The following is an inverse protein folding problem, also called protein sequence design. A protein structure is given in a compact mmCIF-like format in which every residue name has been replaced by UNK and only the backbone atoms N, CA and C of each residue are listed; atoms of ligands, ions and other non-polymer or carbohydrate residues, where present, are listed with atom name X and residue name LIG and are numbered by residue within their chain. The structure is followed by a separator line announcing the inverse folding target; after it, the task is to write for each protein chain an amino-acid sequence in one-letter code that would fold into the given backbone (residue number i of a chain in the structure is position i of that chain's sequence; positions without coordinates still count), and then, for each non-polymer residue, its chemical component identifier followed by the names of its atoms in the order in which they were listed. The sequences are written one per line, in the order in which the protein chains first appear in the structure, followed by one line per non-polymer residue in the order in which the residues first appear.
data_IF_736863398392
#
_entry.id   IF_736863398392
#
_cell.length_a   1.000
_cell.length_b   1.000
_cell.length_c   1.000
_cell.angle_alpha   90.00
_cell.angle_beta   90.00
_cell.angle_gamma   90.00
#
_symmetry.space_group_name_H-M   'P 1'
#
loop_
_entity.id
_entity.type
_entity.pdbx_description
1 polymer ?
#
# COMPACT_ATOMS: atom_id res chain seq x y z
N UNK A 1 64.60 -8.91 22.82
CA UNK A 1 63.75 -7.06 23.09
C UNK A 1 62.44 -7.17 23.13
N UNK A 2 61.75 -6.90 23.98
CA UNK A 2 59.97 -7.12 24.33
C UNK A 2 59.40 -6.70 23.08
N UNK A 3 57.99 -7.56 22.81
CA UNK A 3 57.18 -6.72 22.09
C UNK A 3 56.31 -5.90 23.29
N UNK A 4 55.30 -4.56 22.65
CA UNK A 4 54.71 -4.00 23.57
C UNK A 4 52.89 -4.43 23.32
N UNK A 5 52.69 -5.44 24.23
CA UNK A 5 50.92 -5.17 24.20
C UNK A 5 50.25 -4.11 24.14
N UNK A 6 49.42 -4.76 23.34
CA UNK A 6 47.79 -3.95 22.57
C UNK A 6 46.66 -4.72 22.88
N UNK A 7 46.45 -5.60 23.65
CA UNK A 7 45.24 -6.03 23.06
C UNK A 7 44.53 -6.79 24.76
N UNK A 8 45.05 -5.58 25.83
CA UNK A 8 44.27 -5.69 26.80
C UNK A 8 43.44 -4.57 27.30
N UNK A 9 43.33 -3.27 26.51
CA UNK A 9 42.24 -1.80 26.58
C UNK A 9 41.04 -1.96 25.89
N UNK A 10 40.69 -3.09 24.70
CA UNK A 10 39.03 -3.27 24.05
C UNK A 10 38.47 -4.02 25.31
N UNK A 11 38.45 -4.84 26.11
CA UNK A 11 37.74 -5.66 27.08
C UNK A 11 36.75 -4.82 27.59
N UNK A 12 37.92 -3.35 27.99
CA UNK A 12 36.90 -2.93 29.06
C UNK A 12 35.94 -2.00 29.06
N UNK A 13 35.94 -2.14 27.98
CA UNK A 13 35.20 -0.55 26.92
C UNK A 13 33.67 -1.13 26.51
N UNK A 14 33.63 -2.21 26.43
CA UNK A 14 32.72 -3.50 26.12
C UNK A 14 31.21 -3.50 27.25
N UNK A 15 32.15 -3.70 28.49
CA UNK A 15 31.45 -3.82 29.62
C UNK A 15 30.77 -2.93 30.10
N UNK A 16 31.02 -1.48 30.33
CA UNK A 16 31.41 -0.30 30.77
C UNK A 16 29.77 0.06 30.01
N UNK A 17 29.92 0.50 28.45
CA UNK A 17 28.59 0.49 27.79
C UNK A 17 27.58 -0.52 27.97
N UNK A 18 27.84 -1.57 28.41
CA UNK A 18 26.60 -2.28 28.24
C UNK A 18 25.75 -2.25 29.95
N UNK A 19 26.48 -1.53 31.24
CA UNK A 19 25.75 -1.49 31.97
C UNK A 19 25.51 -0.10 32.42
N UNK A 20 25.56 0.99 31.19
CA UNK A 20 25.16 1.99 31.25
C UNK A 20 23.66 2.20 30.28
N UNK A 21 23.78 1.01 29.90
CA UNK A 21 22.06 0.44 28.75
C UNK A 21 21.09 0.00 29.58
N UNK A 22 21.67 -0.91 30.79
CA UNK A 22 21.04 -1.52 31.51
C UNK A 22 20.18 -1.10 33.16
N UNK A 23 20.79 0.62 33.33
CA UNK A 23 20.58 1.14 34.39
C UNK A 23 19.31 1.91 33.97
N UNK A 24 19.12 2.42 32.47
CA UNK A 24 18.01 3.36 31.82
C UNK A 24 16.62 2.63 31.52
N UNK A 25 16.65 1.16 31.54
CA UNK A 25 15.46 0.45 31.42
C UNK A 25 14.68 -0.36 32.48
N UNK A 26 15.55 -0.03 33.70
CA UNK A 26 14.81 -0.98 35.09
C UNK A 26 13.54 0.52 35.63
N UNK A 27 13.21 1.18 34.67
CA UNK A 27 12.42 2.21 35.44
C UNK A 27 11.26 2.65 34.64
N UNK A 28 10.78 2.40 33.47
CA UNK A 28 9.28 2.58 32.37
C UNK A 28 9.09 0.50 32.32
N UNK A 29 9.56 -0.80 33.10
CA UNK A 29 8.93 -1.86 33.17
C UNK A 29 7.77 -2.23 34.00
N UNK A 30 8.20 -1.43 35.30
CA UNK A 30 7.26 -1.68 36.57
C UNK A 30 5.61 -1.27 36.42
N UNK A 31 5.41 -0.04 35.14
CA UNK A 31 4.01 0.19 35.01
C UNK A 31 3.42 -0.10 34.57
N UNK A 32 3.21 -1.24 33.60
CA UNK A 32 2.63 -2.25 33.20
C UNK A 32 2.42 -3.69 33.22
N UNK A 33 1.96 -3.96 34.37
CA UNK A 33 1.92 -5.38 35.03
C UNK A 33 1.61 -5.89 36.45
N UNK A 34 0.11 -4.69 36.28
CA UNK A 34 -0.87 -5.70 37.30
C UNK A 34 -2.02 -5.37 37.00
N UNK A 35 -2.78 -6.51 35.76
CA UNK A 35 -3.88 -6.59 35.57
C UNK A 35 -4.17 -8.08 34.95
N UNK A 36 -3.35 -9.24 35.70
CA UNK A 36 -4.19 -10.62 34.98
C UNK A 36 -4.89 -11.65 36.20
N UNK A 37 -6.07 -11.09 36.33
CA UNK A 37 -6.76 -11.93 37.51
C UNK A 37 -6.72 -13.41 36.99
N UNK A 38 -6.51 -14.30 37.88
CA UNK A 38 -6.97 -15.89 37.41
C UNK A 38 -7.75 -16.50 37.24
N UNK A 39 -8.62 -17.01 36.20
CA UNK A 39 -9.62 -18.12 36.08
C UNK A 39 -10.01 -18.81 37.09
N UNK A 40 -10.91 -18.95 37.84
CA UNK A 40 -11.15 -20.08 38.52
C UNK A 40 -12.51 -20.42 38.79
N UNK A 41 -12.35 -22.14 39.06
CA UNK A 41 -13.56 -22.25 38.35
C UNK A 41 -14.95 -22.27 39.73
N UNK A 42 -16.14 -23.18 39.29
CA UNK A 42 -17.13 -22.78 40.39
C UNK A 42 -17.47 -24.16 40.97
N UNK A 43 -15.94 -24.67 41.69
CA UNK A 43 -16.96 -25.80 42.56
C UNK A 43 -15.73 -25.84 43.84
N UNK A 44 -15.75 -25.61 44.45
CA UNK A 44 -15.04 -25.51 45.93
C UNK A 44 -15.28 -24.15 47.11
N UNK A 45 -16.38 -24.07 47.35
CA UNK A 45 -16.25 -22.61 48.66
C UNK A 45 -17.56 -23.26 49.28
N UNK A 46 -17.90 -24.52 49.85
CA UNK A 46 -19.17 -25.03 51.09
C UNK A 46 -18.25 -25.43 51.97
N UNK A 47 -18.03 -24.58 52.66
CA UNK A 47 -17.32 -25.14 54.45
C UNK A 47 -17.43 -24.02 54.76
N UNK A 48 -17.77 -23.54 56.66
CA UNK A 48 -17.65 -22.66 57.77
C UNK A 48 -18.56 -21.50 57.44
N UNK A 49 -19.16 -21.32 58.07
CA UNK A 49 -19.62 -21.54 59.57
C UNK A 49 -18.67 -20.25 60.66
N UNK A 50 -19.17 -19.49 61.09
CA UNK A 50 -20.78 -18.72 61.39
C UNK A 50 -20.33 -17.48 62.04
N UNK A 51 -21.39 -17.19 62.67
CA UNK A 51 -21.86 -16.00 64.05
C UNK A 51 -21.41 -14.98 64.03
N UNK A 52 -22.07 -13.57 63.73
CA UNK A 52 -22.55 -12.82 64.78
C UNK A 52 -23.30 -11.86 63.91
N UNK A 53 -24.34 -11.32 65.02
CA UNK A 53 -25.66 -10.45 65.08
C UNK A 53 -25.13 -8.93 64.95
N UNK A 54 -26.00 -8.20 64.33
CA UNK A 54 -26.40 -6.93 64.34
C UNK A 54 -26.57 -5.92 63.22
N UNK A 55 -27.79 -6.11 62.94
CA UNK A 55 -28.40 -4.34 62.19
C UNK A 55 -28.33 -3.99 60.46
N UNK A 56 -29.54 -4.46 60.16
CA UNK A 56 -30.42 -3.13 59.27
C UNK A 56 -30.85 -3.68 57.93
N UNK A 57 -31.81 -3.64 57.91
CA UNK A 57 -32.93 -4.12 56.70
C UNK A 57 -32.51 -3.47 54.99
N UNK A 58 -32.54 -4.25 53.92
CA UNK A 58 -33.48 -4.90 53.12
C UNK A 58 -33.11 -3.46 52.09
N UNK A 59 -31.90 -3.30 50.88
CA UNK A 59 -32.40 -3.06 49.83
C UNK A 59 -31.03 -3.34 48.59
N UNK A 60 -31.06 -4.40 48.47
CA UNK A 60 -30.36 -5.21 47.34
C UNK A 60 -31.26 -6.43 46.75
N UNK A 61 -31.49 -6.53 45.51
CA UNK A 61 -31.49 -5.91 44.17
C UNK A 61 -32.18 -7.08 43.39
N UNK A 62 -32.89 -6.83 41.93
CA UNK A 62 -33.07 -7.69 41.26
C UNK A 62 -32.48 -7.08 39.92
N UNK A 63 -31.79 -7.82 39.37
CA UNK A 63 -31.18 -7.33 38.34
C UNK A 63 -31.60 -7.95 36.72
N UNK A 64 -31.72 -7.07 36.05
CA UNK A 64 -32.17 -7.46 34.72
C UNK A 64 -32.23 -8.54 33.93
N UNK A 65 -31.36 -9.50 34.13
CA UNK A 65 -31.70 -10.51 33.83
C UNK A 65 -32.46 -11.35 34.04
N UNK A 66 -32.94 -11.78 35.05
CA UNK A 66 -34.02 -12.29 35.65
C UNK A 66 -35.52 -11.92 34.63
N UNK A 67 -35.89 -11.49 34.19
CA UNK A 67 -37.16 -10.59 33.17
C UNK A 67 -37.11 -11.38 32.03
N UNK A 68 -35.99 -12.22 31.28
CA UNK A 68 -35.86 -12.34 29.86
C UNK A 68 -36.85 -13.76 30.01
N UNK A 69 -36.55 -14.22 30.96
CA UNK A 69 -37.31 -16.15 30.46
C UNK A 69 -37.91 -16.45 31.21
N UNK A 70 -39.19 -15.94 31.11
CA UNK A 70 -40.60 -16.19 32.00
C UNK A 70 -41.48 -16.34 31.50
N UNK A 71 -42.10 -16.80 30.47
CA UNK A 71 -43.46 -17.90 29.51
C UNK A 71 -43.68 -18.66 29.82
N UNK A 72 -44.90 -18.53 30.92
CA UNK A 72 -45.62 -20.18 31.00
C UNK A 72 -45.16 -20.69 31.91
N UNK A 73 -45.84 -21.19 33.03
CA UNK A 73 -47.03 -21.87 33.40
C UNK A 73 -47.56 -21.68 34.85
N UNK A 74 -48.12 -21.45 35.86
CA UNK A 74 -49.80 -22.18 35.61
C UNK A 74 -50.54 -21.38 36.34
N UNK A 75 -51.76 -21.38 36.38
CA UNK A 75 -52.91 -21.36 37.63
C UNK A 75 -52.63 -22.04 38.57
N UNK A 76 -52.53 -21.61 39.45
CA UNK A 76 -53.07 -22.10 40.67
C UNK A 76 -54.16 -21.00 42.02
N UNK A 77 -54.89 -21.44 42.20
CA UNK A 77 -55.54 -20.24 43.15
C UNK A 77 -55.18 -20.68 44.49
N UNK A 78 -55.46 -19.45 45.30
CA UNK A 78 -55.30 -19.34 46.58
C UNK A 78 -56.56 -18.58 46.64
N UNK A 79 -57.81 -19.00 47.33
CA UNK A 79 -58.79 -18.25 47.70
C UNK A 79 -58.38 -18.51 49.26
N UNK A 80 -58.35 -17.06 49.84
CA UNK A 80 -59.02 -16.70 51.72
C UNK A 80 -59.00 -15.31 51.45
N UNK A 81 -60.05 -14.85 51.78
CA UNK A 81 -60.12 -14.04 53.11
C UNK A 81 -59.91 -12.64 52.93
N UNK A 82 -60.44 -11.55 52.70
CA UNK A 82 -62.06 -10.95 53.16
C UNK A 82 -61.91 -9.58 53.12
N UNK A 83 -63.15 -9.08 52.84
CA UNK A 83 -63.86 -7.61 53.34
C UNK A 83 -62.60 -6.55 53.15
N UNK A 84 -63.17 -5.72 52.00
CA UNK A 84 -63.84 -4.24 52.35
C UNK A 84 -64.47 -4.06 51.13
N UNK A 85 -65.60 -3.43 50.87
CA UNK A 85 -66.52 -2.83 50.45
C UNK A 85 -66.09 -1.22 50.57
N UNK A 86 -65.60 -0.46 49.51
CA UNK A 86 -65.48 0.85 49.49
C UNK A 86 -65.95 1.52 48.05
N UNK A 87 -67.30 1.97 47.72
CA UNK A 87 -67.94 2.44 46.86
C UNK A 87 -66.75 2.79 45.72
N UNK A 88 -66.90 2.70 44.01
CA UNK A 88 -66.31 3.61 43.02
C UNK A 88 -67.53 3.84 42.95
N UNK A 89 -67.63 5.49 42.67
CA UNK A 89 -68.41 6.46 41.75
C UNK A 89 -68.40 6.29 40.48
N UNK A 90 -69.53 6.02 39.89
CA UNK A 90 -69.76 5.98 38.06
C UNK A 90 -68.83 7.25 37.75
N UNK A 91 -67.94 7.24 36.59
CA UNK A 91 -67.65 7.53 35.48
C UNK A 91 -66.32 7.41 35.28
N UNK A 92 -66.13 6.82 33.79
CA UNK A 92 -65.34 6.50 33.25
C UNK A 92 -65.06 5.57 32.02
N UNK A 93 -65.25 6.20 30.86
CA UNK A 93 -65.46 6.14 29.55
C UNK A 93 -64.06 4.97 29.22
N UNK A 94 -64.70 3.86 28.20
CA UNK A 94 -63.40 3.22 28.00
C UNK A 94 -62.80 3.51 26.80
N UNK A 95 -61.31 3.59 26.79
CA UNK A 95 -60.73 3.67 26.20
C UNK A 95 -60.30 2.80 25.51
N UNK A 96 -60.78 2.66 24.00
CA UNK A 96 -61.17 1.89 23.06
C UNK A 96 -59.76 1.31 22.55
N UNK A 97 -59.41 0.30 22.39
CA UNK A 97 -58.32 -0.37 21.60
C UNK A 97 -57.86 0.26 20.31
N UNK A 98 -57.18 1.30 20.61
CA UNK A 98 -56.70 1.77 19.20
C UNK A 98 -55.23 1.85 18.91
N UNK A 99 -54.01 1.93 19.81
CA UNK A 99 -53.21 2.00 19.69
C UNK A 99 -52.57 0.22 19.56
N UNK A 100 -52.81 -0.97 19.93
CA UNK A 100 -52.42 -2.38 19.61
C UNK A 100 -52.46 -2.34 17.71
N UNK A 101 -53.20 -2.06 17.00
CA UNK A 101 -53.45 -2.12 15.70
C UNK A 101 -52.42 -1.93 14.72
N UNK A 102 -51.38 -0.35 15.48
CA UNK A 102 -50.14 0.13 14.99
C UNK A 102 -48.94 -0.74 15.10
N UNK A 103 -48.95 -0.97 16.01
CA UNK A 103 -47.88 -2.77 16.53
C UNK A 103 -47.75 -3.33 15.90
N UNK A 104 -49.08 -4.37 16.03
CA UNK A 104 -49.26 -5.28 15.27
C UNK A 104 -48.97 -5.66 13.39
N UNK A 105 -49.55 -4.06 12.58
CA UNK A 105 -49.29 -3.95 11.45
C UNK A 105 -47.81 -3.34 11.47
N UNK A 106 -46.95 -3.10 12.20
CA UNK A 106 -45.41 -2.55 12.49
C UNK A 106 -44.85 -3.84 12.36
N UNK A 107 -45.43 -4.78 13.19
CA UNK A 107 -44.58 -6.39 13.87
C UNK A 107 -45.07 -7.18 11.95
N UNK A 108 -46.06 -6.94 11.60
CA UNK A 108 -46.56 -7.66 10.28
C UNK A 108 -45.26 -7.37 9.00
N UNK A 109 -45.31 -5.85 9.24
CA UNK A 109 -43.96 -5.30 8.23
C UNK A 109 -42.92 -5.97 8.36
N UNK A 110 -42.27 -5.96 9.77
CA UNK A 110 -41.11 -6.30 10.24
C UNK A 110 -40.26 -7.68 9.51
N UNK A 111 -42.01 -8.54 9.83
CA UNK A 111 -41.64 -10.15 10.17
C UNK A 111 -41.26 -10.11 8.24
N UNK A 112 -41.89 -9.40 7.59
CA UNK A 112 -41.97 -9.64 5.76
C UNK A 112 -40.50 -9.26 5.29
N UNK A 113 -40.38 -8.04 6.17
CA UNK A 113 -39.09 -7.57 5.63
C UNK A 113 -38.17 -8.67 6.04
N UNK A 114 -37.96 -9.04 7.04
CA UNK A 114 -37.07 -9.88 7.52
C UNK A 114 -37.24 -11.27 6.78
N UNK A 115 -38.47 -11.73 6.35
CA UNK A 115 -38.52 -12.95 5.45
C UNK A 115 -38.07 -12.73 4.05
N UNK A 116 -38.27 -11.33 3.41
CA UNK A 116 -37.87 -11.03 2.18
C UNK A 116 -36.38 -10.95 2.19
N UNK A 117 -35.69 -10.69 3.44
CA UNK A 117 -34.06 -10.64 3.17
C UNK A 117 -33.65 -11.59 3.56
N UNK A 118 -34.47 -13.00 3.98
CA UNK A 118 -33.77 -14.51 4.03
C UNK A 118 -33.77 -14.89 2.92
N UNK A 119 -35.28 -14.81 2.25
CA UNK A 119 -34.88 -15.26 1.20
C UNK A 119 -34.23 -14.66 -0.01
N UNK A 120 -33.85 -13.51 0.23
CA UNK A 120 -32.42 -12.84 -0.89
C UNK A 120 -30.92 -13.79 -0.83
N UNK A 121 -31.26 -13.67 0.90
CA UNK A 121 -29.68 -14.44 1.63
C UNK A 121 -29.71 -16.10 0.52
N UNK A 122 -31.14 -16.65 0.61
CA UNK A 122 -31.07 -18.01 0.38
C UNK A 122 -30.79 -17.76 -1.10
N UNK A 123 -31.68 -17.24 -1.99
CA UNK A 123 -31.14 -17.10 -3.40
C UNK A 123 -29.73 -16.53 -3.67
N UNK A 124 -29.14 -15.68 -3.24
CA UNK A 124 -27.83 -15.64 -2.78
C UNK A 124 -27.17 -17.24 -3.08
N UNK A 125 -27.41 -17.41 -2.08
CA UNK A 125 -26.70 -19.02 -1.71
C UNK A 125 -26.41 -19.54 -2.74
N UNK A 126 -27.80 -20.09 -3.27
CA UNK A 126 -27.98 -20.94 -4.28
C UNK A 126 -27.14 -21.02 -5.76
N UNK A 127 -27.21 -19.19 -6.04
CA UNK A 127 -26.55 -19.04 -7.18
C UNK A 127 -24.88 -18.73 -7.11
N UNK A 128 -24.84 -18.58 -5.59
CA UNK A 128 -23.12 -18.93 -5.40
C UNK A 128 -22.97 -20.43 -5.28
N UNK A 129 -23.54 -21.09 -5.25
CA UNK A 129 -23.56 -22.54 -5.72
C UNK A 129 -23.58 -23.40 -6.96
N UNK A 130 -23.61 -22.56 -7.97
CA UNK A 130 -24.11 -22.33 -9.25
C UNK A 130 -22.97 -22.86 -10.07
N UNK A 131 -21.44 -22.44 -9.48
CA UNK A 131 -20.24 -22.90 -9.71
C UNK A 131 -19.94 -24.32 -9.58
N UNK A 132 -20.34 -24.62 -8.37
CA UNK A 132 -20.69 -26.16 -8.14
C UNK A 132 -21.32 -27.12 -8.94
N UNK A 133 -22.49 -27.14 -9.42
CA UNK A 133 -22.63 -27.61 -10.80
C UNK A 133 -22.83 -27.25 -12.17
N UNK A 134 -21.79 -25.99 -12.36
CA UNK A 134 -21.72 -26.03 -13.94
C UNK A 134 -20.50 -25.29 -13.15
N UNK A 135 -19.38 -25.66 -13.74
CA UNK A 135 -18.05 -25.08 -14.01
C UNK A 135 -17.86 -25.23 -15.77
N UNK A 136 -17.98 -24.13 -16.66
CA UNK A 136 -17.22 -24.26 -18.28
C UNK A 136 -16.31 -23.65 -17.95
N UNK A 137 -15.13 -24.65 -17.14
CA UNK A 137 -13.32 -24.85 -17.58
C UNK A 137 -13.31 -25.09 -18.74
N UNK A 138 -13.42 -24.20 -19.59
CA UNK A 138 -12.76 -24.61 -20.78
C UNK A 138 -11.61 -25.25 -21.49
N UNK A 139 -10.82 -24.96 -20.16
CA UNK A 139 -9.36 -25.95 -19.73
C UNK A 139 -9.46 -27.55 -20.19
N UNK A 140 -10.88 -28.04 -19.94
CA UNK A 140 -11.15 -29.90 -20.52
C UNK A 140 -10.78 -30.36 -21.46
N UNK A 141 -11.14 -28.73 -22.59
CA UNK A 141 -10.96 -29.11 -23.59
C UNK A 141 -10.03 -30.20 -24.47
N UNK A 142 -8.57 -30.11 -23.92
CA UNK A 142 -7.60 -31.18 -23.97
C UNK A 142 -7.31 -31.34 -22.72
N UNK A 143 -7.20 -32.24 -22.40
CA UNK A 143 -6.15 -32.35 -21.23
C UNK A 143 -4.90 -32.82 -21.00
N UNK A 144 -3.97 -32.91 -22.05
CA UNK A 144 -2.91 -33.12 -22.82
C UNK A 144 -2.37 -32.69 -23.73
N UNK A 145 -2.68 -31.64 -23.96
CA UNK A 145 -2.05 -30.74 -25.13
C UNK A 145 -0.66 -30.36 -25.04
N UNK A 146 0.11 -30.38 -25.67
CA UNK A 146 1.62 -30.47 -25.58
C UNK A 146 2.05 -31.08 -24.78
N UNK A 147 1.80 -32.74 -24.50
CA UNK A 147 2.68 -33.43 -23.52
C UNK A 147 3.40 -34.28 -24.93
N UNK A 148 4.00 -34.88 -24.45
CA UNK A 148 5.51 -35.69 -25.75
C UNK A 148 4.51 -36.92 -25.98
N UNK A 149 4.08 -37.22 -27.32
CA UNK A 149 3.08 -37.74 -28.41
C UNK A 149 1.77 -37.65 -28.19
N UNK A 150 1.54 -36.31 -27.84
CA UNK A 150 0.05 -35.96 -28.00
C UNK A 150 -0.33 -34.44 -28.88
N UNK A 151 -1.31 -34.26 -28.77
CA UNK A 151 -2.19 -33.16 -30.20
C UNK A 151 -0.91 -31.94 -29.64
N UNK A 152 -0.48 -31.16 -30.13
CA UNK A 152 0.59 -30.26 -29.90
C UNK A 152 1.49 -30.09 -28.46
N UNK A 153 2.10 -31.55 -29.14
CA UNK A 153 3.32 -31.53 -28.48
C UNK A 153 4.71 -31.19 -29.14
N UNK A 154 5.61 -29.86 -28.51
CA UNK A 154 6.31 -28.98 -28.44
C UNK A 154 5.88 -27.52 -29.13
N UNK A 155 3.97 -27.60 -28.48
CA UNK A 155 3.41 -26.12 -28.94
C UNK A 155 2.57 -25.79 -28.10
N UNK A 156 3.10 -26.58 -26.26
CA UNK A 156 2.13 -26.30 -25.48
C UNK A 156 3.05 -24.97 -24.78
N UNK A 157 4.45 -24.72 -24.74
CA UNK A 157 4.90 -23.41 -24.66
C UNK A 157 5.18 -22.46 -25.90
N UNK A 158 4.10 -21.26 -25.35
CA UNK A 158 4.68 -20.00 -26.11
C UNK A 158 6.03 -19.11 -26.06
N UNK A 159 7.12 -18.77 -26.88
CA UNK A 159 8.25 -18.30 -26.62
C UNK A 159 8.44 -17.32 -25.43
N UNK A 160 7.21 -16.42 -25.82
CA UNK A 160 7.07 -14.83 -24.50
C UNK A 160 6.19 -14.88 -23.42
N UNK A 161 5.18 -16.64 -23.45
CA UNK A 161 4.27 -16.71 -22.27
C UNK A 161 4.59 -16.54 -21.36
N UNK A 162 5.62 -15.90 -20.46
CA UNK A 162 5.49 -15.69 -18.80
C UNK A 162 4.89 -14.31 -18.85
N UNK A 163 4.31 -13.19 -19.47
CA UNK A 163 3.75 -12.13 -19.73
C UNK A 163 2.91 -12.10 -20.29
N UNK A 164 2.12 -13.25 -21.13
CA UNK A 164 0.49 -12.99 -22.19
C UNK A 164 -0.14 -13.20 -21.06
N UNK A 165 -1.38 -12.22 -22.20
CA UNK A 165 -2.71 -11.23 -21.10
C UNK A 165 -2.35 -11.14 -19.81
N UNK A 166 -1.13 -10.05 -19.44
CA UNK A 166 -0.84 -9.04 -18.45
C UNK A 166 -1.05 -7.69 -19.34
N UNK A 167 -1.91 -7.59 -18.67
CA UNK A 167 -2.16 -5.61 -19.90
C UNK A 167 -1.29 -5.25 -18.76
N UNK A 168 -0.08 -3.93 -19.26
CA UNK A 168 0.77 -2.87 -18.53
C UNK A 168 -0.74 -1.73 -18.16
N UNK A 169 -0.44 -1.14 -17.29
CA UNK A 169 -1.30 -0.22 -16.40
C UNK A 169 -0.42 0.93 -16.04
N UNK A 170 -0.50 1.92 -15.59
CA UNK A 170 0.46 3.45 -15.46
C UNK A 170 0.36 3.50 -13.83
N UNK A 171 1.01 1.89 -13.04
CA UNK A 171 1.18 1.96 -11.50
C UNK A 171 2.69 1.79 -11.67
N UNK A 172 2.48 2.27 -10.08
CA UNK A 172 4.30 1.91 -9.81
C UNK A 172 4.03 1.10 -8.46
N UNK A 173 4.48 0.44 -8.16
CA UNK A 173 4.86 -0.81 -7.12
C UNK A 173 6.09 -0.12 -5.96
N UNK A 174 4.92 0.63 -5.32
CA UNK A 174 5.57 1.15 -4.24
C UNK A 174 6.32 0.43 -3.26
N UNK A 175 7.62 0.55 -2.74
CA UNK A 175 8.18 -0.76 -2.08
C UNK A 175 8.37 -1.76 -2.31
N UNK A 176 8.41 -1.97 -3.56
CA UNK A 176 8.01 -3.29 -4.01
C UNK A 176 8.93 -4.64 -3.81
N UNK A 177 10.03 -4.31 -3.17
CA UNK A 177 10.74 -5.10 -2.31
C UNK A 177 10.07 -5.66 -1.00
N UNK A 178 9.27 -5.31 -0.23
CA UNK A 178 8.87 -5.44 0.26
C UNK A 178 7.62 -6.40 0.65
N UNK A 179 7.10 -7.13 -0.78
CA UNK A 179 6.22 -8.09 -1.35
C UNK A 179 6.88 -9.65 -0.93
N UNK A 180 6.28 -10.68 -1.05
CA UNK A 180 6.36 -11.83 -1.12
C UNK A 180 7.45 -12.54 -2.24
N UNK A 181 6.61 -11.87 -3.19
CA UNK A 181 7.38 -12.30 -4.67
C UNK A 181 7.55 -10.60 -5.13
N UNK A 182 8.59 -10.16 -5.13
CA UNK A 182 8.89 -8.93 -5.37
C UNK A 182 8.83 -8.68 -6.86
N UNK A 183 9.74 -7.92 -7.75
CA UNK A 183 9.08 -7.87 -8.97
C UNK A 183 7.90 -8.53 -9.86
N UNK A 184 7.83 -9.77 -9.51
CA UNK A 184 6.61 -10.79 -9.65
C UNK A 184 5.34 -10.36 -9.68
N UNK A 185 5.33 -9.84 -8.39
CA UNK A 185 3.94 -9.23 -8.26
C UNK A 185 3.63 -8.06 -8.49
N UNK A 186 4.87 -7.14 -9.07
CA UNK A 186 4.34 -5.73 -9.69
C UNK A 186 3.97 -6.28 -11.54
N UNK A 187 5.32 -6.97 -11.78
CA UNK A 187 4.51 -7.20 -13.35
C UNK A 187 3.31 -8.33 -13.44
N UNK A 188 2.99 -9.11 -13.15
CA UNK A 188 1.65 -9.95 -12.59
C UNK A 188 0.61 -9.04 -12.47
N UNK A 189 0.38 -7.81 -12.32
CA UNK A 189 -0.86 -6.83 -12.06
C UNK A 189 -0.33 -6.16 -12.89
N UNK A 190 0.34 -5.87 -13.91
CA UNK A 190 0.41 -5.19 -14.36
C UNK A 190 1.21 -3.50 -14.81
N UNK A 191 1.86 -3.53 -13.15
CA UNK A 191 2.34 -2.68 -13.10
C UNK A 191 3.89 -2.11 -13.98
N UNK A 192 4.11 -1.05 -14.59
CA UNK A 192 4.90 -0.40 -15.23
C UNK A 192 6.21 0.21 -14.67
N UNK A 193 5.85 0.02 -13.04
CA UNK A 193 6.93 0.70 -12.44
C UNK A 193 7.29 -0.01 -11.29
N UNK A 194 8.37 -0.17 -10.83
CA UNK A 194 8.58 -0.99 -9.52
C UNK A 194 9.86 -0.28 -8.69
N UNK A 195 9.54 -0.26 -7.18
CA UNK A 195 10.81 0.67 -6.57
C UNK A 195 11.85 -0.42 -5.60
N UNK A 196 13.50 -0.06 -6.14
CA UNK A 196 14.17 -0.70 -4.51
C UNK A 196 14.86 0.47 -3.59
N UNK A 197 14.76 0.34 -2.51
CA UNK A 197 15.19 0.61 -1.67
C UNK A 197 16.87 0.50 -1.58
N UNK A 198 17.94 0.92 -2.06
CA UNK A 198 19.25 0.34 -2.38
C UNK A 198 20.28 0.76 -1.01
N UNK A 199 20.93 0.08 -0.43
CA UNK A 199 22.01 0.27 0.62
C UNK A 199 23.01 -0.39 0.52
N UNK A 200 24.52 0.70 0.42
CA UNK A 200 25.78 0.01 0.43
C UNK A 200 26.12 -0.49 1.65
N UNK A 201 26.52 -1.59 1.59
CA UNK A 201 27.34 -2.18 3.22
C UNK A 201 28.57 -2.97 2.38
N UNK A 202 29.75 -3.03 2.62
CA UNK A 202 30.56 -4.14 2.14
C UNK A 202 30.83 -4.24 0.92
N UNK A 203 30.96 -3.23 0.07
CA UNK A 203 30.94 -3.13 -1.50
C UNK A 203 29.17 -4.07 -1.99
N UNK A 204 28.51 -4.15 -1.24
CA UNK A 204 27.33 -5.12 -2.03
C UNK A 204 26.35 -3.77 -1.50
N UNK A 205 25.32 -4.15 -2.78
CA UNK A 205 24.29 -3.44 -2.72
C UNK A 205 22.77 -3.77 -2.30
N UNK A 206 22.90 -4.11 -0.84
CA UNK A 206 21.45 -4.97 -0.27
C UNK A 206 20.25 -3.90 -0.64
N UNK A 207 19.01 -4.70 -0.47
CA UNK A 207 17.70 -4.06 -0.52
C UNK A 207 17.09 -4.45 0.76
N UNK A 208 15.92 -2.74 1.43
CA UNK A 208 15.62 -2.91 1.87
C UNK A 208 14.88 -1.70 3.05
N UNK A 209 13.93 -2.07 3.40
CA UNK A 209 13.39 -0.22 4.08
C UNK A 209 14.29 -0.04 5.09
N UNK A 210 15.17 -0.74 6.25
CA UNK A 210 16.02 -0.25 7.25
C UNK A 210 16.71 -1.13 7.44
N UNK A 211 17.99 -0.93 7.66
CA UNK A 211 19.46 -1.47 8.22
C UNK A 211 18.53 -2.88 8.72
N UNK A 212 17.76 -2.67 9.55
CA UNK A 212 17.65 -4.51 10.34
C UNK A 212 16.75 -4.98 9.66
N UNK A 213 16.03 -4.95 8.07
CA UNK A 213 15.63 -5.85 7.34
C UNK A 213 16.62 -6.51 6.17
N UNK A 214 17.95 -5.65 6.00
CA UNK A 214 19.20 -6.05 5.15
C UNK A 214 19.48 -7.75 5.44
N UNK A 215 19.38 -8.60 4.35
CA UNK A 215 19.81 -9.80 4.23
C UNK A 215 20.70 -10.26 3.28
N UNK A 216 21.95 -10.92 3.46
CA UNK A 216 22.95 -11.07 2.10
C UNK A 216 22.34 -11.87 0.95
N UNK A 217 20.98 -12.80 1.05
CA UNK A 217 20.32 -13.00 -0.30
C UNK A 217 20.08 -12.28 -0.70
N UNK A 218 19.29 -10.77 -0.38
CA UNK A 218 18.56 -9.86 -0.71
C UNK A 218 19.48 -8.52 -1.44
N UNK A 219 19.93 -8.74 -2.63
CA UNK A 219 20.60 -7.47 -2.94
C UNK A 219 19.70 -7.59 -4.38
N UNK A 220 20.20 -5.79 -4.90
CA UNK A 220 20.05 -5.37 -5.92
C UNK A 220 20.09 -6.50 -7.03
N UNK A 221 20.88 -7.37 -6.96
CA UNK A 221 21.07 -8.22 -8.70
C UNK A 221 20.09 -9.06 -8.33
N UNK A 222 19.69 -9.88 -6.88
CA UNK A 222 18.99 -10.71 -6.96
C UNK A 222 17.55 -10.73 -7.28
N UNK A 223 16.93 -9.46 -6.68
CA UNK A 223 15.76 -9.14 -6.58
C UNK A 223 15.39 -8.50 -7.79
N UNK A 224 16.54 -8.14 -8.18
CA UNK A 224 15.38 -6.88 -10.07
C UNK A 224 16.59 -6.72 -11.04
N UNK A 225 17.97 -6.91 -11.07
CA UNK A 225 18.59 -6.72 -12.21
C UNK A 225 18.59 -8.43 -12.83
N UNK A 226 19.53 -9.17 -12.16
CA UNK A 226 19.38 -10.86 -12.77
C UNK A 226 18.25 -11.31 -13.20
N UNK A 227 16.81 -11.09 -12.59
CA UNK A 227 15.36 -11.24 -13.07
C UNK A 227 15.10 -10.78 -14.07
N UNK A 228 14.83 -9.06 -13.99
CA UNK A 228 15.14 -8.75 -15.35
C UNK A 228 15.90 -8.55 -16.36
N UNK A 229 17.08 -9.41 -16.60
CA UNK A 229 18.03 -9.89 -17.41
C UNK A 229 17.34 -10.85 -18.37
N UNK A 230 16.58 -12.07 -16.90
CA UNK A 230 16.55 -13.17 -17.71
C UNK A 230 15.03 -12.80 -18.39
N UNK A 231 13.98 -12.29 -17.80
CA UNK A 231 12.50 -11.58 -18.02
C UNK A 231 12.99 -11.46 -19.79
N UNK A 232 13.75 -10.70 -19.95
CA UNK A 232 14.21 -9.68 -21.04
C UNK A 232 15.25 -10.68 -22.20
N UNK A 233 15.61 -11.25 -21.99
CA UNK A 233 16.58 -12.46 -22.83
C UNK A 233 15.33 -13.34 -23.16
N UNK A 234 14.18 -14.00 -22.26
CA UNK A 234 13.69 -14.74 -22.95
C UNK A 234 12.21 -14.19 -23.51
N UNK A 235 12.10 -12.79 -23.48
CA UNK A 235 11.31 -12.20 -24.52
C UNK A 235 11.47 -12.09 -25.88
N UNK A 236 13.02 -11.48 -26.06
CA UNK A 236 13.95 -11.71 -27.04
C UNK A 236 14.56 -12.77 -27.67
N UNK A 237 13.74 -14.41 -27.83
CA UNK A 237 14.80 -14.98 -28.18
C UNK A 237 15.22 -14.84 -29.46
N UNK A 238 16.61 -15.38 -29.66
CA UNK A 238 17.27 -15.44 -31.25
C UNK A 238 16.90 -16.49 -31.56
N UNK A 239 16.18 -16.41 -33.20
CA UNK A 239 16.02 -17.57 -33.53
C UNK A 239 16.17 -17.34 -35.17
N UNK A 240 16.23 -18.36 -35.77
CA UNK A 240 16.44 -17.99 -37.35
C UNK A 240 15.64 -17.15 -37.98
N UNK A 241 13.96 -17.25 -37.42
CA UNK A 241 12.91 -16.16 -37.93
C UNK A 241 13.02 -14.43 -37.49
N UNK A 242 14.18 -14.10 -36.57
CA UNK A 242 14.28 -12.69 -35.75
C UNK A 242 15.69 -12.19 -35.86
N UNK A 243 17.05 -13.15 -36.35
CA UNK A 243 17.74 -12.88 -36.70
C UNK A 243 18.64 -10.88 -36.92
N UNK A 244 17.81 -11.09 -37.96
CA UNK A 244 18.14 -9.40 -37.88
C UNK A 244 17.20 -8.58 -37.62
N UNK A 245 16.07 -8.87 -36.51
CA UNK A 245 15.38 -8.06 -35.80
C UNK A 245 16.08 -7.02 -34.93
N UNK A 246 15.89 -5.56 -34.75
CA UNK A 246 16.85 -4.84 -33.94
C UNK A 246 15.82 -4.50 -33.04
N UNK A 247 14.23 -4.89 -33.52
CA UNK A 247 13.36 -4.42 -32.22
C UNK A 247 13.76 -5.13 -30.73
N UNK A 248 13.78 -4.04 -29.73
CA UNK A 248 13.91 -4.83 -28.24
C UNK A 248 12.32 -5.09 -27.85
N UNK A 249 12.09 -6.16 -27.46
CA UNK A 249 10.75 -6.42 -26.69
C UNK A 249 11.30 -6.00 -25.30
N UNK A 250 9.86 -5.21 -24.24
CA UNK A 250 10.24 -4.82 -22.94
C UNK A 250 9.26 -6.35 -22.40
N UNK A 251 8.88 -5.67 -21.17
CA UNK A 251 8.44 -6.99 -20.16
C UNK A 251 7.14 -7.47 -20.29
N UNK A 252 6.34 -7.06 -21.11
CA UNK A 252 4.71 -7.05 -21.29
C UNK A 252 4.84 -7.62 -22.46
N UNK A 253 4.24 -8.81 -22.76
CA UNK A 253 4.00 -9.42 -24.31
C UNK A 253 2.77 -8.50 -24.92
N UNK A 254 1.97 -8.05 -24.28
CA UNK A 254 0.54 -7.58 -24.45
C UNK A 254 1.01 -5.93 -25.23
N UNK A 255 1.96 -5.28 -24.97
CA UNK A 255 2.36 -4.19 -25.26
C UNK A 255 4.11 -3.99 -25.06
N UNK A 256 4.91 -4.96 -26.42
CA UNK A 256 6.21 -4.89 -26.18
C UNK A 256 7.12 -3.53 -26.11
N UNK A 257 6.20 -2.38 -26.46
CA UNK A 257 6.83 -0.93 -26.51
C UNK A 257 6.72 -0.30 -24.97
N UNK A 258 6.35 -0.84 -24.13
CA UNK A 258 6.02 -0.33 -22.19
C UNK A 258 7.27 -1.09 -22.22
N UNK A 259 8.06 0.65 -21.39
CA UNK A 259 9.09 -0.13 -20.50
C UNK A 259 8.76 -0.23 -19.58
N UNK A 260 9.31 -0.90 -18.62
CA UNK A 260 9.33 -0.74 -17.22
C UNK A 260 10.18 -0.20 -16.63
N UNK A 261 9.66 0.66 -15.84
CA UNK A 261 10.57 1.63 -14.65
C UNK A 261 11.30 1.43 -13.31
N UNK A 262 12.10 0.92 -13.41
CA UNK A 262 13.22 0.74 -12.12
C UNK A 262 13.70 1.89 -11.41
N UNK A 263 12.55 2.45 -10.33
CA UNK A 263 13.00 2.89 -9.55
C UNK A 263 13.95 2.60 -8.21
N UNK A 264 15.38 3.23 -7.89
CA UNK A 264 15.91 2.87 -7.36
C UNK A 264 16.27 4.29 -6.14
N UNK A 265 15.80 4.35 -5.26
CA UNK A 265 16.26 4.77 -3.84
C UNK A 265 17.39 4.68 -3.25
N UNK A 266 18.43 5.46 -2.97
CA UNK A 266 19.68 5.50 -2.87
C UNK A 266 19.42 5.49 -1.41
N UNK A 267 19.12 4.51 -0.04
CA UNK A 267 19.22 4.85 0.96
C UNK A 267 21.06 5.10 2.13
N UNK A 268 21.63 5.31 1.44
CA UNK A 268 23.24 5.44 1.89
C UNK A 268 23.45 7.00 1.02
N UNK A 269 24.99 7.06 1.62
CA UNK A 269 25.96 8.39 0.83
C UNK A 269 25.78 7.92 -0.52
N UNK A 270 25.13 8.95 -1.70
CA UNK A 270 25.11 8.98 -3.11
C UNK A 270 25.92 8.49 -3.93
N UNK A 271 26.93 9.41 -3.68
CA UNK A 271 28.48 9.42 -4.46
C UNK A 271 29.16 8.37 -4.24
N UNK A 272 28.91 7.59 -3.54
CA UNK A 272 29.95 6.29 -2.85
C UNK A 272 28.66 5.36 -3.50
N UNK A 273 27.43 5.14 -3.69
CA UNK A 273 26.37 4.08 -3.64
C UNK A 273 26.45 4.01 -5.51
N UNK A 274 26.50 5.72 -6.06
CA UNK A 274 26.44 5.87 -7.54
C UNK A 274 27.20 4.61 -8.57
N UNK A 275 28.11 4.10 -8.41
CA UNK A 275 29.49 3.94 -9.38
C UNK A 275 29.41 2.22 -8.97
N UNK A 276 28.38 1.60 -7.92
CA UNK A 276 28.05 0.40 -7.80
C UNK A 276 26.61 -0.06 -8.43
N UNK A 277 25.70 0.84 -8.00
CA UNK A 277 24.32 1.12 -9.48
C UNK A 277 25.01 0.90 -10.85
N UNK A 278 25.98 1.80 -11.51
CA UNK A 278 26.10 1.77 -12.58
C UNK A 278 26.90 0.49 -12.99
N UNK A 279 27.62 0.23 -11.94
CA UNK A 279 28.48 -1.16 -12.25
C UNK A 279 27.07 -2.52 -12.52
N UNK A 280 26.14 -2.48 -11.70
CA UNK A 280 25.66 -3.29 -11.54
C UNK A 280 24.23 -3.48 -12.85
N UNK A 281 23.85 -1.75 -12.89
CA UNK A 281 23.09 -1.87 -14.82
C UNK A 281 24.02 -2.31 -15.73
N UNK A 282 25.02 -2.57 -15.77
CA UNK A 282 25.91 -2.96 -16.79
C UNK A 282 25.45 -4.34 -17.47
N UNK A 283 24.81 -5.35 -16.65
CA UNK A 283 23.96 -6.55 -17.38
C UNK A 283 22.95 -6.07 -18.22
N UNK A 284 22.24 -4.98 -18.12
CA UNK A 284 21.27 -4.85 -19.21
C UNK A 284 21.72 -4.11 -19.92
N UNK A 285 22.55 -2.62 -20.14
CA UNK A 285 23.80 -1.84 -20.69
C UNK A 285 23.97 -2.80 -21.75
N UNK A 286 25.08 -3.62 -21.64
CA UNK A 286 25.48 -4.48 -22.77
C UNK A 286 24.75 -5.12 -23.48
N UNK A 287 23.42 -5.62 -23.08
CA UNK A 287 22.39 -6.31 -23.90
C UNK A 287 21.49 -4.73 -24.80
N UNK A 288 21.66 -3.57 -24.92
CA UNK A 288 21.00 -2.29 -24.81
C UNK A 288 19.56 -2.52 -24.39
N UNK A 289 18.72 -2.96 -23.54
CA UNK A 289 17.82 -3.24 -22.96
C UNK A 289 17.64 -2.07 -21.74
N UNK A 290 18.47 -1.09 -21.35
CA UNK A 290 18.40 0.13 -20.86
C UNK A 290 18.17 1.61 -21.49
N UNK A 291 17.03 2.17 -21.45
CA UNK A 291 16.62 3.66 -21.93
C UNK A 291 18.42 4.48 -21.51
N UNK A 292 18.30 5.32 -22.46
CA UNK A 292 19.63 6.02 -22.21
C UNK A 292 19.10 7.96 -22.94
N UNK A 293 20.03 8.51 -23.03
CA UNK A 293 20.79 9.65 -23.16
C UNK A 293 21.64 9.64 -24.21
N UNK A 294 22.02 9.80 -25.35
CA UNK A 294 23.04 9.50 -25.95
C UNK A 294 23.44 10.85 -26.68
N UNK A 295 23.60 11.81 -25.99
CA UNK A 295 24.39 13.01 -25.70
C UNK A 295 23.38 14.10 -26.63
N UNK A 296 22.10 13.63 -27.64
CA UNK A 296 21.04 14.52 -28.29
C UNK A 296 19.91 14.30 -28.10
N UNK A 297 19.56 12.77 -27.75
CA UNK A 297 18.28 12.45 -27.42
C UNK A 297 18.11 11.29 -27.07
N UNK A 298 17.04 10.98 -26.04
CA UNK A 298 16.66 9.93 -25.43
C UNK A 298 16.37 8.55 -26.44
N UNK A 299 17.21 7.53 -26.38
CA UNK A 299 16.67 6.30 -26.96
C UNK A 299 15.76 5.53 -26.04
N UNK A 300 14.51 5.16 -26.26
CA UNK A 300 14.21 3.80 -25.64
C UNK A 300 14.26 2.83 -25.39
N UNK A 301 14.53 2.25 -24.15
CA UNK A 301 15.25 0.99 -24.11
C UNK A 301 13.69 0.14 -22.90
N UNK A 302 13.93 -0.90 -23.11
CA UNK A 302 13.45 -2.05 -21.87
C UNK A 302 13.03 -1.51 -20.70
N UNK A 303 13.76 -1.10 -20.41
CA UNK A 303 13.75 -0.45 -19.08
C UNK A 303 14.12 0.76 -18.76
N UNK A 304 13.43 1.78 -17.97
CA UNK A 304 13.84 3.22 -17.93
C UNK A 304 14.39 3.21 -16.20
N UNK A 305 15.71 3.25 -16.09
CA UNK A 305 16.04 3.43 -14.25
C UNK A 305 16.15 5.19 -14.15
N UNK A 306 15.60 5.42 -13.15
CA UNK A 306 15.21 6.81 -12.32
C UNK A 306 16.02 6.27 -10.96
N UNK A 307 16.81 7.32 -10.77
CA UNK A 307 17.67 7.53 -9.37
C UNK A 307 16.35 8.70 -8.29
N UNK A 308 16.42 8.27 -6.99
CA UNK A 308 15.55 8.71 -6.19
C UNK A 308 15.96 8.67 -4.86
N UNK A 309 16.01 9.42 -3.78
CA UNK A 309 16.39 9.24 -2.52
C UNK A 309 17.44 10.40 -2.48
N UNK A 310 19.12 9.73 -1.65
CA UNK A 310 20.12 10.21 -1.99
C UNK A 310 20.76 10.12 -3.66
N UNK A 311 20.13 9.88 -4.26
CA UNK A 311 21.22 10.17 -5.62
C UNK A 311 21.67 11.11 -6.11
N UNK A 312 22.95 11.63 -6.62
CA UNK A 312 23.13 12.99 -6.49
C UNK A 312 23.72 13.55 -8.21
N UNK A 313 22.15 14.52 -8.24
CA UNK A 313 22.32 14.80 -9.52
C UNK A 313 23.22 15.18 -10.43
N UNK A 314 24.40 15.80 -10.15
CA UNK A 314 25.38 16.06 -10.76
C UNK A 314 26.14 14.65 -11.67
N UNK A 315 26.30 13.76 -10.67
CA UNK A 315 26.62 12.35 -11.15
C UNK A 315 25.88 11.95 -11.98
N UNK A 316 24.68 12.20 -11.97
CA UNK A 316 23.52 12.08 -13.64
C UNK A 316 23.97 12.68 -14.65
N UNK A 317 24.28 13.93 -14.11
CA UNK A 317 24.62 14.96 -15.93
C UNK A 317 25.78 14.90 -16.03
N UNK A 318 26.85 14.43 -15.32
CA UNK A 318 28.45 14.59 -15.21
C UNK A 318 28.74 13.95 -16.83
N UNK A 319 28.10 13.01 -17.63
CA UNK A 319 28.25 12.42 -18.64
C UNK A 319 27.17 13.00 -19.61
N UNK A 320 27.80 13.99 -20.23
CA UNK A 320 27.33 14.70 -21.25
C UNK A 320 27.33 13.78 -22.84
N UNK A 321 27.64 12.80 -23.16
CA UNK A 321 27.59 11.98 -24.70
C UNK A 321 26.83 10.51 -24.01
N UNK A 322 26.90 9.94 -23.10
CA UNK A 322 25.62 8.68 -22.56
C UNK A 322 25.59 8.72 -21.33
N UNK A 323 24.14 8.80 -21.12
CA UNK A 323 23.67 8.11 -19.80
C UNK A 323 22.31 7.63 -19.61
N UNK A 324 22.25 6.19 -18.65
CA UNK A 324 21.15 5.37 -18.58
C UNK A 324 20.50 5.29 -17.00
N UNK A 325 20.70 6.33 -16.41
CA UNK A 325 19.99 7.04 -15.53
C UNK A 325 19.43 7.95 -15.57
N UNK A 326 18.29 8.04 -15.39
CA UNK A 326 17.26 9.61 -15.22
C UNK A 326 17.30 9.84 -13.59
N UNK A 327 16.98 11.17 -13.26
CA UNK A 327 16.97 11.63 -12.12
C UNK A 327 15.57 11.22 -12.12
N UNK A 328 14.49 11.34 -10.39
CA UNK A 328 13.59 11.73 -9.87
C UNK A 328 13.69 13.42 -9.61
N UNK A 329 13.08 14.22 -10.35
CA UNK A 329 12.96 15.78 -10.18
C UNK A 329 11.71 15.88 -8.79
N UNK A 330 12.49 16.90 -8.00
CA UNK A 330 11.49 17.56 -6.99
C UNK A 330 10.25 18.38 -7.71
N UNK A 331 8.65 17.68 -7.68
CA UNK A 331 7.39 17.90 -8.72
C UNK A 331 6.91 19.68 -7.39
N UNK A 332 7.19 19.67 -6.80
CA UNK A 332 6.70 20.72 -6.04
C UNK A 332 7.53 21.86 -6.47
N UNK A 333 8.93 21.75 -6.95
CA UNK A 333 9.35 22.69 -6.92
C UNK A 333 9.59 23.24 -8.66
N UNK A 334 8.87 22.52 -9.34
CA UNK A 334 8.76 22.65 -10.65
C UNK A 334 7.70 24.03 -10.75
N UNK A 335 7.10 24.27 -10.27
CA UNK A 335 5.72 25.03 -10.15
C UNK A 335 6.91 26.69 -9.81
N UNK A 336 6.88 27.36 -10.88
CA UNK A 336 7.27 28.86 -10.81
C UNK A 336 5.77 29.28 -9.68
N UNK A 337 7.11 30.32 -9.02
CA UNK A 337 6.20 31.18 -7.96
C UNK A 337 5.37 32.34 -8.54
N UNK A 338 5.03 32.21 -10.41
CA UNK A 338 3.95 33.36 -10.93
C UNK A 338 2.58 32.93 -10.50
N UNK A 339 2.15 31.55 -10.07
CA UNK A 339 0.50 31.71 -9.58
C UNK A 339 0.63 31.67 -8.46
N UNK A 340 1.26 31.98 -7.40
CA UNK A 340 0.57 32.53 -6.01
C UNK A 340 0.83 34.14 -5.73
N UNK A 341 0.72 34.77 -6.61
CA UNK A 341 0.37 36.46 -6.60
C UNK A 341 -1.40 36.87 -6.77
N UNK A 342 -2.01 35.50 -5.37
CA UNK A 342 -3.22 36.28 -5.14
C UNK A 342 -3.13 36.69 -3.72
N UNK A 343 -3.90 37.74 -3.33
CA UNK A 343 -3.75 38.39 -1.90
C UNK A 343 -3.40 37.62 -0.60
N UNK A 344 -2.61 38.03 0.06
CA UNK A 344 -2.41 37.08 1.28
C UNK A 344 -3.91 37.41 2.70
N UNK A 345 -4.58 36.26 2.64
CA UNK A 345 -5.36 36.17 3.77
C UNK A 345 -5.13 35.28 4.78
N UNK A 346 -4.39 35.44 5.43
CA UNK A 346 -4.44 34.58 6.75
C UNK A 346 -4.18 33.33 6.84
N UNK A 347 -3.10 32.27 5.82
CA UNK A 347 -2.56 31.18 6.33
C UNK A 347 -0.92 31.85 6.46
N UNK A 348 -0.51 30.72 8.23
CA UNK A 348 0.80 30.45 8.38
C UNK A 348 2.12 30.78 7.76
N UNK A 349 3.30 31.32 8.00
CA UNK A 349 4.41 31.71 7.40
C UNK A 349 5.08 30.80 6.66
N UNK A 350 4.89 30.12 5.65
CA UNK A 350 5.64 28.91 4.62
C UNK A 350 7.14 29.43 5.33
N UNK A 351 7.41 28.00 5.05
CA UNK A 351 9.00 27.76 5.59
C UNK A 351 9.97 28.74 4.86
N UNK A 352 10.94 29.65 5.27
CA UNK A 352 12.19 30.38 4.77
C UNK A 352 12.94 29.66 3.62
N UNK A 353 13.11 30.29 2.52
CA UNK A 353 13.32 29.73 1.66
C UNK A 353 15.09 29.51 2.25
N UNK A 354 16.00 28.57 2.43
CA UNK A 354 17.41 28.69 2.88
C UNK A 354 17.63 28.31 4.08
N UNK A 355 18.13 26.79 4.14
CA UNK A 355 19.20 26.09 4.98
C UNK A 355 19.32 24.57 4.15
N UNK A 356 20.20 24.65 3.46
CA UNK A 356 20.82 23.39 2.44
C UNK A 356 20.69 22.18 3.89
N UNK A 357 20.38 21.72 4.15
CA UNK A 357 20.92 20.94 5.23
C UNK A 357 21.50 19.62 4.42
N UNK A 358 22.95 19.64 5.28
CA UNK A 358 24.22 18.51 4.59
C UNK A 358 23.29 17.25 5.36
N UNK A 359 22.57 16.52 3.92
CA UNK A 359 21.69 15.39 4.36
C UNK A 359 20.41 15.28 3.11
N UNK A 360 20.56 15.63 1.71
CA UNK A 360 19.50 16.07 0.99
C UNK A 360 19.03 15.07 0.52
N UNK A 361 17.49 14.78 1.22
CA UNK A 361 16.67 13.75 0.68
C UNK A 361 15.83 13.62 -0.87
N UNK A 362 15.33 12.97 -1.26
CA UNK A 362 14.72 12.68 -2.23
C UNK A 362 14.22 13.95 -3.37
N UNK A 363 15.36 14.09 -4.69
CA UNK A 363 15.28 15.27 -5.45
C UNK A 363 15.93 16.43 -5.04
N UNK A 364 16.88 16.28 -4.09
CA UNK A 364 17.56 17.85 -3.52
C UNK A 364 19.11 17.51 -3.85
N UNK A 365 20.01 16.24 -3.64
CA UNK A 365 21.18 16.17 -3.48
C UNK A 365 21.94 16.33 -4.90
N UNK A 366 22.65 17.37 -4.72
CA UNK A 366 23.49 17.78 -5.76
C UNK A 366 22.28 19.27 -6.57
N UNK A 367 21.18 19.51 -6.32
CA UNK A 367 20.02 20.13 -7.12
C UNK A 367 20.90 21.55 -6.59
N UNK A 368 20.74 22.38 -7.31
CA UNK A 368 21.14 24.06 -6.77
C UNK A 368 19.78 24.67 -7.17
N UNK A 369 19.16 26.01 -6.99
CA UNK A 369 18.24 26.90 -7.46
C UNK A 369 18.31 27.74 -9.08
N UNK A 370 19.64 26.86 -9.76
CA UNK A 370 19.49 27.22 -11.50
C UNK A 370 19.30 25.97 -12.23
N UNK A 371 18.78 24.71 -11.26
CA UNK A 371 18.96 23.29 -11.74
C UNK A 371 17.95 23.54 -13.09
N UNK A 372 17.71 23.04 -14.05
CA UNK A 372 16.90 23.00 -15.31
C UNK A 372 16.74 21.20 -15.03
N UNK A 373 15.16 21.15 -14.61
CA UNK A 373 14.93 19.56 -15.23
C UNK A 373 14.33 19.37 -16.76
N UNK A 374 14.63 18.80 -17.12
CA UNK A 374 13.79 18.39 -18.59
C UNK A 374 14.04 16.84 -19.15
N UNK A 375 13.22 16.34 -19.82
CA UNK A 375 13.17 15.05 -20.68
C UNK A 375 14.34 13.98 -20.56
N UNK A 376 15.75 15.06 -20.53
CA UNK A 376 17.22 14.73 -20.73
C UNK A 376 17.42 14.22 -19.65
N UNK A 377 17.92 14.80 -18.70
CA UNK A 377 17.82 14.32 -17.34
C UNK A 377 17.26 13.81 -16.32
N UNK A 378 15.84 13.87 -16.09
CA UNK A 378 15.04 13.27 -15.28
C UNK A 378 13.84 12.58 -16.14
N UNK A 379 12.72 11.61 -15.77
CA UNK A 379 11.91 11.13 -16.18
C UNK A 379 10.94 11.12 -15.19
N UNK A 380 10.94 11.05 -14.24
CA UNK A 380 9.85 11.49 -13.02
C UNK A 380 10.30 12.54 -12.35
N UNK A 381 8.66 13.30 -12.46
CA UNK A 381 8.72 14.62 -10.97
C UNK A 381 8.19 13.89 -10.07
N UNK A 382 8.34 13.30 -8.89
CA UNK A 382 7.45 12.84 -7.44
C UNK A 382 7.46 14.08 -6.67
N UNK A 383 6.55 13.84 -6.23
CA UNK A 383 6.17 14.62 -4.22
C UNK A 383 5.51 13.92 -3.66
N UNK A 384 5.71 13.81 -1.63
CA UNK A 384 4.70 13.19 -1.24
C UNK A 384 3.21 14.34 -1.50
N UNK A 385 2.51 13.24 -1.65
CA UNK A 385 0.89 14.18 -2.06
C UNK A 385 0.71 14.64 -0.17
N UNK A 386 0.50 14.18 0.51
CA UNK A 386 -0.25 14.10 1.71
C UNK A 386 0.73 15.63 2.26
N UNK A 387 1.75 15.94 2.20
CA UNK A 387 2.36 17.09 2.54
C UNK A 387 1.91 17.85 1.58
N UNK A 388 1.37 17.83 0.47
CA UNK A 388 1.83 18.82 -0.68
C UNK A 388 0.53 19.36 -0.77
N UNK A 389 -0.77 18.05 -1.07
CA UNK A 389 -1.79 17.88 -1.42
C UNK A 389 -2.61 18.66 0.08
N UNK A 390 -2.15 17.20 0.56
CA UNK A 390 -3.05 17.15 2.09
C UNK A 390 -4.34 16.37 1.91
N UNK A 391 -4.48 15.72 3.22
CA UNK A 391 -5.47 14.82 3.17
C UNK A 391 -6.90 15.54 2.80
N UNK A 392 -7.06 14.41 2.17
CA UNK A 392 -8.91 14.55 1.48
C UNK A 392 -10.07 14.63 2.56
N UNK A 393 -10.21 15.72 3.57
CA UNK A 393 -11.26 16.10 4.04
C UNK A 393 -12.35 15.96 3.77
N UNK A 394 -13.36 15.02 3.96
CA UNK A 394 -15.14 14.66 3.62
C UNK A 394 -14.80 13.93 2.57
N UNK A 395 -13.92 13.35 2.40
CA UNK A 395 -13.56 12.30 1.04
C UNK A 395 -13.58 13.01 -0.30
N UNK A 396 -12.91 14.29 -0.32
CA UNK A 396 -12.54 15.26 -1.69
C UNK A 396 -11.65 15.83 -1.55
N UNK A 397 -11.22 16.14 -2.53
CA UNK A 397 -10.11 17.30 -2.34
C UNK A 397 -10.86 18.75 -2.62
N UNK A 398 -10.37 19.34 -1.99
CA UNK A 398 -11.17 21.04 -2.47
C UNK A 398 -10.80 21.56 -4.04
N UNK A 399 -11.17 22.68 -4.03
CA UNK A 399 -10.72 23.53 -5.33
C UNK A 399 -9.88 23.79 -5.27
N UNK A 400 -8.71 24.51 -4.10
CA UNK A 400 -7.53 24.92 -3.98
C UNK A 400 -6.41 23.17 -4.37
N UNK A 401 -6.82 22.48 -3.49
CA UNK A 401 -6.15 21.39 -3.48
C UNK A 401 -6.11 20.75 -5.02
N UNK A 402 -7.18 21.13 -5.65
CA UNK A 402 -7.38 20.59 -7.18
C UNK A 402 -6.27 21.34 -8.30
N UNK A 403 -6.29 22.69 -7.68
CA UNK A 403 -5.77 24.20 -8.43
C UNK A 403 -4.52 23.45 -8.74
N UNK A 404 -3.94 23.40 -7.49
CA UNK A 404 -2.12 23.02 -6.91
C UNK A 404 -1.86 22.22 -7.55
N UNK A 405 -2.35 21.10 -7.77
CA UNK A 405 -2.42 19.57 -8.28
C UNK A 405 -2.39 19.45 -9.99
N UNK A 406 -3.36 20.48 -10.29
CA UNK A 406 -3.45 20.41 -11.89
C UNK A 406 -2.18 21.28 -12.15
N UNK A 407 -1.71 22.47 -11.78
CA UNK A 407 -0.68 23.19 -11.59
C UNK A 407 0.91 22.51 -11.72
N UNK A 408 1.12 21.65 -10.78
CA UNK A 408 2.01 21.06 -10.57
C UNK A 408 1.87 19.77 -11.52
N UNK A 409 1.13 19.17 -11.78
CA UNK A 409 1.47 18.29 -13.48
C UNK A 409 1.63 19.03 -14.39
N UNK A 410 1.02 19.90 -14.76
CA UNK A 410 1.23 20.88 -15.86
C UNK A 410 3.01 21.16 -15.66
N UNK A 411 3.38 21.51 -14.68
CA UNK A 411 4.90 21.78 -14.73
C UNK A 411 5.86 20.76 -15.05
N UNK A 412 5.36 19.45 -14.79
CA UNK A 412 5.92 18.52 -14.98
C UNK A 412 6.04 18.23 -16.33
N UNK A 413 4.68 18.20 -16.88
CA UNK A 413 4.49 18.07 -18.63
C UNK A 413 4.74 18.86 -19.31
N UNK A 414 5.02 20.04 -18.93
CA UNK A 414 6.17 21.17 -19.58
C UNK A 414 7.47 20.82 -19.86
N UNK A 415 8.04 20.09 -18.81
CA UNK A 415 9.48 19.67 -18.71
C UNK A 415 9.66 18.62 -19.54
N UNK A 416 8.86 18.14 -19.99
CA UNK A 416 8.78 16.18 -20.52
C UNK A 416 8.82 15.59 -19.19
N UNK A 417 8.05 15.76 -18.16
CA UNK A 417 8.29 14.52 -16.92
C UNK A 417 7.01 14.13 -16.98
N UNK A 418 7.05 13.12 -16.05
CA UNK A 418 5.75 12.03 -15.76
C UNK A 418 5.72 12.36 -14.03
N UNK A 419 4.39 13.14 -14.24
CA UNK A 419 4.15 13.35 -13.08
C UNK A 419 3.88 12.10 -11.37
N UNK A 420 4.29 11.86 -10.87
CA UNK A 420 3.88 10.78 -9.87
C UNK A 420 3.70 11.55 -8.51
N UNK A 421 2.58 10.71 -7.44
CA UNK A 421 2.34 11.72 -6.03
C UNK A 421 2.89 10.19 -5.80
N UNK A 422 3.25 10.28 -3.75
CA UNK A 422 3.76 9.22 -3.03
C UNK A 422 2.86 9.45 -1.69
N UNK A 423 2.68 8.45 -0.96
CA UNK A 423 2.30 8.61 0.22
C UNK A 423 0.72 9.18 -0.02
N UNK A 424 -0.14 8.43 -0.89
CA UNK A 424 -1.29 8.68 -1.24
C UNK A 424 -2.37 7.77 -0.05
N UNK A 425 -4.02 8.16 0.46
CA UNK A 425 -4.50 7.38 1.57
C UNK A 425 -4.85 6.14 1.41
N UNK A 426 -4.20 5.65 2.11
CA UNK A 426 -4.01 3.82 1.51
C UNK A 426 -5.58 2.79 2.31
N UNK A 427 -6.24 3.76 3.44
CA UNK A 427 -7.40 3.42 3.81
C UNK A 427 -7.92 4.88 4.48
N UNK A 428 -9.45 4.78 4.39
CA UNK A 428 -10.43 3.74 3.88
C UNK A 428 -10.52 3.88 2.29
N UNK A 429 -10.57 2.08 1.80
CA UNK A 429 -10.23 2.09 0.23
C UNK A 429 -11.24 2.98 -0.16
N UNK A 430 -12.18 3.46 -0.03
CA UNK A 430 -13.24 4.43 -1.20
C UNK A 430 -12.36 6.01 -1.18
N UNK A 431 -11.86 6.22 0.03
CA UNK A 431 -11.28 7.67 -0.07
C UNK A 431 -9.58 7.35 -0.64
N UNK A 432 -9.19 6.34 -1.04
CA UNK A 432 -7.74 5.24 -1.84
C UNK A 432 -8.04 5.80 -3.34
N UNK A 433 -9.63 5.21 -2.82
CA UNK A 433 -9.79 4.49 -4.73
C UNK A 433 -10.06 6.23 -5.17
N UNK A 434 -10.45 7.06 -4.52
CA UNK A 434 -10.85 8.95 -4.93
C UNK A 434 -10.23 9.35 -5.38
N UNK A 435 -8.68 8.67 -4.32
CA UNK A 435 -7.67 9.83 -4.79
C UNK A 435 -6.62 9.17 -5.85
N UNK A 436 -7.12 8.23 -6.02
CA UNK A 436 -6.57 7.26 -7.19
C UNK A 436 -7.21 8.27 -8.21
N UNK A 437 -8.35 7.87 -8.59
CA UNK A 437 -9.26 8.27 -9.57
C UNK A 437 -8.93 9.93 -10.01
N UNK A 438 -8.62 10.95 -8.86
CA UNK A 438 -8.95 12.05 -9.04
C UNK A 438 -7.30 12.72 -9.59
N UNK A 439 -6.34 11.61 -9.10
CA UNK A 439 -5.19 11.75 -9.63
C UNK A 439 -5.20 11.55 -10.66
N UNK A 440 -5.04 10.75 -11.59
CA UNK A 440 -5.50 10.12 -13.47
C UNK A 440 -6.61 10.95 -13.85
N UNK A 441 -7.57 10.70 -13.31
CA UNK A 441 -8.65 11.84 -13.72
C UNK A 441 -7.65 13.54 -14.52
N UNK A 442 -6.87 14.08 -13.59
CA UNK A 442 -6.21 15.08 -13.86
C UNK A 442 -4.60 15.00 -14.31
N UNK A 443 -4.41 13.91 -14.99
CA UNK A 443 -3.38 13.57 -15.73
C UNK A 443 -1.64 13.53 -14.99
N UNK A 444 -2.31 12.89 -14.19
CA UNK A 444 -0.87 12.28 -13.57
C UNK A 444 -0.51 11.03 -14.19
N UNK A 445 0.83 10.71 -14.25
CA UNK A 445 1.44 9.95 -15.20
C UNK A 445 1.42 8.57 -14.65
N UNK A 446 1.41 8.52 -13.46
CA UNK A 446 1.84 7.09 -12.66
C UNK A 446 1.25 7.30 -11.52
N UNK A 447 0.42 5.89 -11.27
CA UNK A 447 -0.09 5.41 -10.05
C UNK A 447 0.79 4.76 -8.79
N UNK A 448 1.15 5.21 -7.68
CA UNK A 448 1.99 5.42 -6.71
C UNK A 448 1.16 4.35 -5.60
N UNK A 449 1.34 3.26 -5.61
CA UNK A 449 0.19 2.02 -5.29
C UNK A 449 1.16 0.87 -4.66
N UNK A 450 0.02 0.64 -3.28
CA UNK A 450 1.12 -0.19 -1.90
C UNK A 450 -0.51 -1.70 -2.68
N UNK A 451 -1.46 -1.48 -2.76
CA UNK A 451 -2.24 -2.16 -3.45
C UNK A 451 -2.72 -2.88 -4.65
N UNK A 452 -1.58 -3.56 -5.11
CA UNK A 452 -1.43 -3.68 -6.50
C UNK A 452 -2.80 -4.01 -6.75
N UNK A 453 -3.49 -5.50 -6.41
CA UNK A 453 -4.70 -5.97 -7.14
C UNK A 453 -5.80 -4.98 -6.88
N UNK A 454 -5.96 -4.26 -6.09
CA UNK A 454 -6.82 -3.20 -6.10
C UNK A 454 -6.58 -2.20 -7.58
N UNK A 455 -5.46 -1.90 -7.23
CA UNK A 455 -5.16 -0.87 -8.90
C UNK A 455 -5.32 -1.61 -9.94
N UNK A 456 -5.52 -3.04 -10.27
CA UNK A 456 -5.38 -3.75 -11.35
C UNK A 456 -6.74 -3.69 -11.61
N UNK A 457 -7.47 -3.60 -10.82
CA UNK A 457 -8.94 -3.73 -10.85
C UNK A 457 -9.50 -2.68 -12.67
N UNK A 458 -9.16 -1.50 -12.20
CA UNK A 458 -9.38 -0.29 -12.77
C UNK A 458 -8.45 -0.05 -14.11
N UNK A 459 -9.22 -0.17 -15.14
CA UNK A 459 -8.46 -0.01 -16.35
C UNK A 459 -8.17 1.98 -16.45
N UNK A 460 -6.70 1.93 -15.97
CA UNK A 460 -6.64 3.32 -15.90
C UNK A 460 -5.86 4.15 -17.39
N UNK A 461 -5.82 3.28 -18.47
CA UNK A 461 -5.38 3.71 -19.75
C UNK A 461 -6.53 4.77 -20.06
N UNK A 462 -7.78 4.64 -20.36
CA UNK A 462 -8.74 5.16 -20.14
C UNK A 462 -8.75 6.76 -19.79
N UNK A 463 -8.29 7.54 -20.23
CA UNK A 463 -8.33 9.01 -20.13
C UNK A 463 -9.77 9.58 -20.68
N UNK A 464 -10.56 9.87 -19.74
CA UNK A 464 -11.91 10.26 -20.12
C UNK A 464 -11.25 11.66 -20.92
N UNK A 465 -11.39 11.53 -22.53
CA UNK A 465 -12.01 12.20 -23.83
C UNK A 465 -13.01 12.81 -22.34
N UNK A 466 -12.62 14.40 -22.75
CA UNK A 466 -12.66 15.88 -22.00
C UNK A 466 -13.22 16.64 -22.87
N UNK A 467 -14.81 16.95 -23.44
CA UNK A 467 -15.40 17.58 -24.11
C UNK A 467 -14.84 18.90 -23.39
#
# INVERSE_FOLDING_TARGET
MSAPDKFASWEHDVETVARRSSAETESESEAFLEQKTPFVSMQDMAQAGGLDNGDCPFCRRKSFWKKLFAWRRTSKGCKHDGRSIRQYNGNSRPIRKRRTRKCTIFLGFMTILFALFGLYNVATILIGLGPLLWDPDFEQFFPNWGQPGQPGDGMSGYPTDFTRDILPIPCHSHNDYWRHIPLFSAIHYGCTGVEADVWLFSEELLVGHNTAALTKNRTFRSLYIDPLVKILDDQNPSTQYNKDSEKIHGVFDEDPSQTLVLLVDFKTDGETLFPYVESHLSALRDKNYLTYFDGNSIVQGAVTVVGTGNTPFQLITANTTYRDIFFDAPLDKLTTSSILSGPPNGGLPLPIPGKATPGGGQGNVGVTPTTNFNQDNSYYASVNFASTIGFPWRGHLSPKQRHKLRAQIKAAHAKGLKARYWNTPAWPIGVRNHVWKVLMDNGADMLNVDDLRGAARVDWRRRKERD
#
